data_IF_774772519955
#
_entry.id   IF_774772519955
#
_cell.length_a   1.000
_cell.length_b   1.000
_cell.length_c   1.000
_cell.angle_alpha   90.00
_cell.angle_beta   90.00
_cell.angle_gamma   90.00
#
_symmetry.space_group_name_H-M   'P 1'
#
loop_
_entity.id
_entity.type
_entity.pdbx_description
1 polymer ?
#
# COMPACT_ATOMS: atom_id res chain seq x y z
N UNK A 1 -8.97 17.37 -16.09
CA UNK A 1 -8.83 15.85 -15.85
C UNK A 1 -8.61 15.05 -17.10
N UNK A 2 -9.51 14.83 -18.27
CA UNK A 2 -8.56 14.72 -19.96
C UNK A 2 -7.60 14.91 -20.02
N UNK A 3 -7.64 16.21 -20.38
CA UNK A 3 -6.28 17.14 -20.35
C UNK A 3 -5.07 16.75 -19.90
N UNK A 4 -4.73 15.97 -18.61
CA UNK A 4 -3.89 15.67 -17.94
C UNK A 4 -3.46 14.03 -18.12
N UNK A 5 -4.93 13.44 -18.14
CA UNK A 5 -4.71 12.07 -18.69
C UNK A 5 -3.75 12.17 -20.05
N UNK A 6 -4.00 12.64 -21.16
CA UNK A 6 -3.12 13.15 -22.42
C UNK A 6 -1.38 13.48 -22.23
N UNK A 7 -1.28 13.65 -21.08
CA UNK A 7 -0.08 14.15 -21.36
C UNK A 7 1.02 12.85 -20.68
N UNK A 8 1.73 12.37 -21.74
CA UNK A 8 2.83 10.90 -21.90
C UNK A 8 3.52 10.60 -21.05
N UNK A 9 3.92 11.63 -19.94
CA UNK A 9 4.51 11.13 -19.16
C UNK A 9 3.68 11.03 -18.17
N UNK A 10 2.52 11.39 -17.64
CA UNK A 10 1.46 10.54 -16.88
C UNK A 10 0.54 8.98 -16.90
N UNK A 11 0.72 9.03 -18.71
CA UNK A 11 0.64 7.92 -18.89
C UNK A 11 1.83 6.58 -18.58
N UNK A 12 3.20 7.00 -18.64
CA UNK A 12 4.24 6.44 -18.49
C UNK A 12 4.32 6.10 -17.09
N UNK A 13 3.74 6.97 -15.90
CA UNK A 13 3.99 6.81 -14.60
C UNK A 13 2.85 6.06 -14.58
N UNK A 14 1.58 5.84 -14.65
CA UNK A 14 0.92 4.93 -14.52
C UNK A 14 0.83 3.54 -14.54
N UNK A 15 1.83 3.58 -16.03
CA UNK A 15 2.42 2.29 -16.59
C UNK A 15 3.12 1.63 -15.47
N UNK A 16 4.45 2.76 -15.26
CA UNK A 16 5.61 2.16 -14.19
C UNK A 16 4.52 1.82 -12.77
N UNK A 17 3.82 2.42 -12.42
CA UNK A 17 3.14 2.25 -10.87
C UNK A 17 2.29 1.04 -11.19
N UNK A 18 1.74 0.51 -12.51
CA UNK A 18 1.01 -0.77 -12.33
C UNK A 18 1.79 -2.14 -12.58
N UNK A 19 2.75 -1.53 -12.79
CA UNK A 19 4.04 -2.97 -12.98
C UNK A 19 4.79 -3.26 -12.12
N UNK A 20 4.78 -1.77 -11.17
CA UNK A 20 5.13 -1.65 -9.50
C UNK A 20 4.59 -2.86 -8.81
N UNK A 21 3.02 -2.55 -8.89
CA UNK A 21 2.27 -3.11 -8.34
C UNK A 21 2.18 -4.73 -8.35
N UNK A 22 1.96 -5.18 -9.56
CA UNK A 22 1.88 -6.48 -10.72
C UNK A 22 3.41 -7.18 -10.22
N UNK A 23 3.89 -6.35 -9.86
CA UNK A 23 5.71 -7.18 -9.52
C UNK A 23 5.67 -7.29 -8.42
N UNK A 24 5.30 -6.16 -7.28
CA UNK A 24 5.21 -6.49 -6.03
C UNK A 24 3.94 -7.55 -5.78
N UNK A 25 3.10 -7.55 -6.01
CA UNK A 25 2.15 -8.83 -5.85
C UNK A 25 2.43 -9.67 -6.39
N UNK A 26 2.98 -10.31 -7.40
CA UNK A 26 3.32 -11.68 -7.56
C UNK A 26 4.67 -12.38 -7.41
N UNK A 27 5.39 -11.92 -7.13
CA UNK A 27 6.71 -11.75 -6.16
C UNK A 27 7.06 -12.66 -4.87
N UNK A 28 6.03 -11.88 -4.09
CA UNK A 28 5.96 -12.81 -2.74
C UNK A 28 5.24 -14.23 -3.30
N UNK A 29 3.78 -14.00 -3.88
CA UNK A 29 3.44 -15.27 -4.49
C UNK A 29 4.04 -16.89 -4.90
N UNK A 30 4.77 -16.31 -5.72
CA UNK A 30 6.36 -16.58 -6.83
C UNK A 30 6.92 -17.64 -5.10
N UNK A 31 7.89 -16.33 -4.82
CA UNK A 31 8.48 -17.13 -3.79
C UNK A 31 7.89 -18.39 -2.13
N UNK A 32 6.45 -17.91 -2.23
CA UNK A 32 5.77 -18.82 -1.45
C UNK A 32 5.54 -20.41 -2.22
N UNK A 33 5.10 -20.06 -3.51
CA UNK A 33 4.92 -21.50 -4.23
C UNK A 33 6.80 -22.00 -4.48
N UNK A 34 7.60 -21.61 -4.46
CA UNK A 34 9.10 -22.17 -4.21
C UNK A 34 9.30 -22.54 -3.37
N UNK A 35 8.91 -21.94 -2.09
CA UNK A 35 9.44 -22.27 -0.46
C UNK A 35 8.73 -23.37 0.00
N UNK A 36 7.33 -24.19 -0.30
CA UNK A 36 6.74 -25.23 0.27
C UNK A 36 5.90 -25.69 -0.11
N UNK A 37 5.43 -26.79 -1.33
CA UNK A 37 4.98 -27.52 -1.55
C UNK A 37 2.99 -27.81 -0.75
N UNK A 38 3.35 -27.86 0.67
CA UNK A 38 2.54 -27.99 1.58
C UNK A 38 1.79 -27.75 2.79
N UNK A 39 1.01 -27.12 2.73
CA UNK A 39 0.16 -26.78 4.07
C UNK A 39 -0.11 -25.28 3.77
N UNK A 40 0.02 -24.51 3.08
CA UNK A 40 -0.60 -23.35 3.27
C UNK A 40 -2.23 -22.61 2.56
N UNK A 41 -2.78 -22.96 4.14
CA UNK A 41 -4.40 -22.93 4.30
C UNK A 41 -4.49 -22.57 5.78
N UNK A 42 -3.81 -23.01 6.42
CA UNK A 42 -4.49 -22.86 7.73
C UNK A 42 -3.19 -22.45 9.06
N UNK A 43 -3.67 -21.18 9.48
CA UNK A 43 -2.79 -20.46 10.76
C UNK A 43 -2.17 -21.30 11.32
N UNK A 44 -1.18 -20.94 12.06
CA UNK A 44 -0.52 -22.18 12.41
C UNK A 44 -0.81 -22.00 13.83
N UNK A 45 -1.81 -22.65 14.20
CA UNK A 45 -2.15 -23.00 15.86
C UNK A 45 -1.92 -24.11 16.77
N UNK A 46 -1.77 -24.38 17.72
CA UNK A 46 -1.52 -25.08 18.77
C UNK A 46 -0.68 -24.62 19.47
N UNK A 47 -0.57 -25.16 21.00
CA UNK A 47 0.11 -24.53 22.01
C UNK A 47 1.99 -25.08 21.60
N UNK A 48 2.25 -25.65 20.85
CA UNK A 48 3.67 -25.77 20.34
C UNK A 48 4.40 -25.08 19.25
N UNK A 49 3.34 -24.18 18.75
CA UNK A 49 3.81 -23.01 17.86
C UNK A 49 4.62 -21.93 18.10
N UNK A 50 5.74 -22.04 17.86
CA UNK A 50 6.81 -20.80 18.24
C UNK A 50 6.72 -19.27 17.63
N UNK A 51 6.99 -18.58 18.51
CA UNK A 51 7.11 -17.17 18.37
C UNK A 51 7.55 -16.39 16.93
N UNK A 52 8.47 -17.02 16.64
CA UNK A 52 9.14 -17.34 15.70
C UNK A 52 8.69 -18.17 14.01
N UNK A 53 7.52 -18.56 14.42
CA UNK A 53 6.59 -19.22 13.10
C UNK A 53 5.96 -18.53 12.94
N UNK A 54 5.43 -17.35 13.87
CA UNK A 54 4.22 -16.55 14.11
C UNK A 54 4.51 -15.29 12.96
N UNK A 55 6.42 -15.18 13.30
CA UNK A 55 6.37 -13.74 12.98
C UNK A 55 7.06 -13.67 11.41
N UNK A 56 7.40 -15.23 11.08
CA UNK A 56 8.02 -15.50 10.13
C UNK A 56 6.64 -15.80 8.76
N UNK A 57 5.45 -16.11 9.02
CA UNK A 57 4.59 -16.14 8.49
C UNK A 57 3.81 -14.28 8.14
N UNK A 58 3.60 -13.98 9.47
CA UNK A 58 3.54 -12.60 9.09
C UNK A 58 4.45 -11.13 8.49
N UNK A 59 5.42 -11.78 8.44
CA UNK A 59 6.55 -10.92 8.08
C UNK A 59 6.00 -11.54 6.14
N UNK A 60 5.82 -12.53 5.97
CA UNK A 60 5.84 -12.72 4.42
C UNK A 60 4.65 -11.60 3.66
N UNK A 61 3.70 -11.17 5.30
CA UNK A 61 2.43 -10.03 4.21
C UNK A 61 2.90 -8.94 4.27
N UNK A 62 4.05 -8.50 4.86
CA UNK A 62 4.80 -7.07 4.93
C UNK A 62 5.74 -7.19 3.35
N UNK A 63 5.78 -8.38 2.72
CA UNK A 63 6.73 -8.37 1.99
C UNK A 63 6.31 -7.66 0.51
N UNK A 64 5.31 -7.39 0.30
CA UNK A 64 4.79 -7.25 -0.86
C UNK A 64 4.69 -5.30 -1.14
N UNK A 65 3.95 -4.69 0.14
CA UNK A 65 4.17 -3.17 0.48
C UNK A 65 5.56 -2.88 0.59
N UNK A 66 6.71 -3.79 1.18
CA UNK A 66 8.07 -3.49 1.13
C UNK A 66 8.76 -3.40 -0.25
N UNK A 67 8.20 -4.19 -1.03
CA UNK A 67 9.04 -4.35 -3.03
C UNK A 67 8.34 -3.49 -3.12
N UNK A 68 7.23 -3.52 -3.39
CA UNK A 68 6.50 -2.18 -3.61
C UNK A 68 6.95 -0.15 -3.45
N UNK A 69 7.78 -0.24 -2.25
CA UNK A 69 7.92 0.88 -2.02
C UNK A 69 9.72 0.62 -2.43
N UNK A 70 10.13 -0.37 -2.10
CA UNK A 70 11.75 -0.42 -2.82
C UNK A 70 11.55 0.14 -4.45
N UNK A 71 10.68 -0.64 -5.31
CA UNK A 71 10.31 -0.43 -7.04
C UNK A 71 10.19 1.37 -6.81
N UNK A 72 9.21 2.03 -5.95
CA UNK A 72 8.83 3.31 -5.73
C UNK A 72 9.98 4.17 -6.05
N UNK A 73 11.06 3.74 -5.01
CA UNK A 73 12.10 4.42 -4.70
C UNK A 73 13.29 4.42 -5.73
N UNK A 74 13.14 3.63 -6.65
CA UNK A 74 14.19 3.11 -7.66
C UNK A 74 13.26 3.94 -8.78
N UNK A 75 12.48 3.65 -9.35
CA UNK A 75 11.17 4.40 -9.96
C UNK A 75 11.49 6.04 -10.40
N UNK A 76 11.36 6.40 -9.06
CA UNK A 76 11.21 7.90 -8.67
C UNK A 76 13.13 8.41 -8.79
N UNK A 77 13.89 7.88 -8.52
CA UNK A 77 15.34 8.11 -8.53
C UNK A 77 15.52 8.08 -10.13
N UNK A 78 15.46 7.23 -10.83
CA UNK A 78 15.26 7.06 -12.43
C UNK A 78 14.43 8.12 -13.39
N UNK A 79 13.37 8.81 -12.50
CA UNK A 79 12.92 10.22 -13.16
C UNK A 79 13.95 11.31 -13.00
N UNK A 80 14.44 11.46 -11.65
CA UNK A 80 15.10 12.47 -11.04
C UNK A 80 16.20 12.51 -12.10
N UNK A 81 16.99 11.45 -12.21
CA UNK A 81 17.95 11.56 -12.75
C UNK A 81 17.86 11.91 -14.64
N UNK A 82 16.29 11.80 -14.46
CA UNK A 82 16.06 12.38 -16.51
C UNK A 82 15.32 13.74 -16.66
N UNK A 83 15.42 14.35 -14.99
CA UNK A 83 14.50 15.51 -15.20
C UNK A 83 12.89 15.17 -15.27
N UNK A 84 12.30 14.28 -14.95
CA UNK A 84 10.83 14.06 -15.07
C UNK A 84 10.44 14.49 -14.38
N UNK A 85 9.26 14.90 -14.30
CA UNK A 85 8.36 15.14 -12.75
C UNK A 85 7.89 13.75 -12.82
N UNK A 86 7.62 14.25 -10.89
CA UNK A 86 7.51 12.24 -10.57
C UNK A 86 6.06 12.43 -9.39
N UNK A 87 5.27 13.47 -9.44
CA UNK A 87 4.60 13.48 -8.51
C UNK A 87 3.56 12.43 -8.23
N UNK A 88 3.26 11.71 -9.44
CA UNK A 88 2.31 10.48 -9.12
C UNK A 88 2.62 9.50 -8.59
N UNK A 89 4.50 9.25 -8.63
CA UNK A 89 4.79 8.72 -7.70
C UNK A 89 5.17 8.24 -6.41
N UNK A 90 5.30 9.76 -6.33
CA UNK A 90 4.87 10.35 -5.03
C UNK A 90 3.71 10.25 -4.50
N UNK A 91 2.80 10.41 -4.44
CA UNK A 91 1.41 10.37 -4.66
C UNK A 91 1.27 8.72 -3.95
N UNK A 92 1.31 8.09 -5.02
CA UNK A 92 1.50 6.25 -4.70
C UNK A 92 2.39 5.94 -3.59
N UNK A 93 3.85 6.72 -3.80
CA UNK A 93 4.53 5.94 -2.50
C UNK A 93 3.39 5.89 -1.32
N UNK A 94 2.93 7.91 -0.77
CA UNK A 94 2.46 7.85 0.61
C UNK A 94 1.37 6.37 0.69
N UNK A 95 0.36 5.78 -0.31
CA UNK A 95 -0.35 5.03 -0.36
C UNK A 95 0.46 3.80 0.11
N UNK A 96 1.35 3.60 -0.11
CA UNK A 96 2.23 2.59 0.11
C UNK A 96 2.39 2.42 1.21
N UNK A 97 2.87 3.47 2.04
CA UNK A 97 3.41 3.56 2.95
C UNK A 97 2.11 2.99 4.35
N UNK A 98 1.00 3.70 3.91
CA UNK A 98 -0.20 3.54 4.67
C UNK A 98 -0.80 2.15 4.68
N UNK A 99 -0.81 1.28 3.19
CA UNK A 99 -0.81 0.03 3.25
C UNK A 99 0.52 -1.03 4.12
N UNK A 100 1.67 -0.49 4.16
CA UNK A 100 2.50 -0.58 4.85
C UNK A 100 2.15 -0.82 6.38
N UNK A 101 1.28 0.17 6.94
CA UNK A 101 1.80 0.81 8.12
C UNK A 101 0.12 -0.06 8.55
N UNK A 102 -0.91 -0.25 7.87
CA UNK A 102 -2.04 -1.14 7.98
C UNK A 102 -1.37 -2.40 8.07
N UNK A 103 -0.94 -3.25 7.34
CA UNK A 103 -0.58 -4.41 7.42
C UNK A 103 0.43 -4.49 8.74
N UNK A 104 1.40 -3.77 9.21
CA UNK A 104 2.30 -3.88 10.54
C UNK A 104 1.70 -3.92 11.65
N UNK A 105 0.27 -3.26 11.39
CA UNK A 105 -0.65 -2.80 12.39
C UNK A 105 -1.38 -4.32 12.84
N UNK A 106 -1.84 -4.52 11.37
CA UNK A 106 -2.83 -5.88 11.09
C UNK A 106 -1.90 -7.15 12.34
N UNK A 107 -0.41 -7.29 11.81
CA UNK A 107 0.49 -7.77 12.50
C UNK A 107 0.74 -7.80 13.55
N UNK A 108 1.12 -6.94 14.36
CA UNK A 108 0.81 -6.59 16.00
C UNK A 108 -0.29 -6.65 16.44
N UNK A 109 -1.55 -7.13 16.14
CA UNK A 109 -2.33 -6.73 16.89
C UNK A 109 -2.70 -8.25 16.80
N UNK A 110 -2.71 -8.88 15.47
CA UNK A 110 -2.88 -10.64 15.44
C UNK A 110 -1.63 -11.51 16.52
N UNK A 111 -0.45 -10.59 16.53
CA UNK A 111 0.87 -11.27 17.62
C UNK A 111 0.08 -11.22 19.10
N UNK A 112 -0.39 -10.13 19.55
CA UNK A 112 -0.78 -9.46 21.14
C UNK A 112 -1.70 -10.69 21.21
N UNK A 113 -3.27 -10.19 20.31
CA UNK A 113 -4.37 -10.76 20.67
C UNK A 113 -4.75 -12.15 20.08
N UNK A 114 -4.26 -12.53 19.15
CA UNK A 114 -4.28 -13.96 18.22
C UNK A 114 -5.64 -14.06 17.33
N UNK A 115 -6.74 -14.96 17.45
CA UNK A 115 -7.54 -14.67 16.15
C UNK A 115 -8.93 -14.21 17.30
N UNK A 116 -8.61 -13.16 18.49
CA UNK A 116 -9.71 -12.58 18.73
C UNK A 116 -10.05 -11.42 18.16
N UNK A 117 -8.61 -10.85 17.66
CA UNK A 117 -8.75 -9.72 16.84
C UNK A 117 -9.37 -9.79 15.51
N UNK A 118 -9.51 -10.70 15.25
CA UNK A 118 -10.18 -11.45 13.88
C UNK A 118 -11.52 -10.22 13.36
N UNK A 119 -12.44 -9.90 13.81
CA UNK A 119 -13.81 -9.55 14.16
C UNK A 119 -13.89 -7.86 14.04
N UNK A 120 -12.63 -7.42 15.26
CA UNK A 120 -12.41 -6.30 15.22
C UNK A 120 -11.48 -5.52 13.71
N UNK A 121 -10.50 -6.16 12.97
CA UNK A 121 -10.14 -5.91 11.90
C UNK A 121 -11.00 -5.51 11.20
N UNK A 122 -11.75 -7.10 10.81
CA UNK A 122 -12.90 -6.79 9.66
C UNK A 122 -13.95 -5.56 9.84
N UNK A 123 -13.78 -5.44 10.73
CA UNK A 123 -15.45 -4.41 11.36
C UNK A 123 -14.88 -2.92 11.57
N UNK A 124 -14.17 -2.70 12.06
CA UNK A 124 -13.20 -1.68 12.82
C UNK A 124 -12.21 -1.36 11.75
N UNK A 125 -10.82 -2.11 11.97
CA UNK A 125 -9.30 -1.65 11.40
C UNK A 125 -9.77 -1.52 9.97
N UNK A 126 -9.79 -2.21 9.32
CA UNK A 126 -10.41 -2.56 7.77
C UNK A 126 -10.97 -0.88 6.98
N UNK A 127 -12.23 -0.98 7.96
CA UNK A 127 -13.11 0.14 7.04
C UNK A 127 -12.63 1.17 7.35
N UNK A 128 -11.84 1.16 8.81
CA UNK A 128 -11.21 2.94 9.13
C UNK A 128 -9.68 3.21 8.25
N UNK A 129 -9.20 2.30 7.76
CA UNK A 129 -7.94 2.26 6.69
C UNK A 129 -8.70 2.35 5.51
N UNK A 130 -9.76 1.92 5.12
CA UNK A 130 -10.01 2.36 3.77
C UNK A 130 -10.69 3.93 3.53
N UNK A 131 -11.32 4.14 4.89
CA UNK A 131 -11.48 5.18 4.77
C UNK A 131 -10.60 6.35 4.54
N UNK A 132 -9.36 6.21 5.51
CA UNK A 132 -8.36 6.57 5.25
C UNK A 132 -7.65 6.99 4.28
N UNK A 133 -7.22 5.97 3.28
CA UNK A 133 -7.14 5.63 1.62
C UNK A 133 -7.93 6.81 0.86
N UNK A 134 -9.48 6.43 0.66
CA UNK A 134 -10.38 7.43 0.40
C UNK A 134 -10.24 8.95 0.11
N UNK A 135 -10.28 9.23 1.73
CA UNK A 135 -9.53 10.24 2.17
C UNK A 135 -8.19 11.00 1.66
N UNK A 136 -7.21 10.47 1.83
CA UNK A 136 -5.98 10.83 1.27
C UNK A 136 -5.93 10.65 -0.13
N UNK A 137 -6.60 9.58 -1.15
CA UNK A 137 -6.86 9.93 -2.40
C UNK A 137 -7.68 11.17 -2.78
N UNK A 138 -8.31 11.38 -2.39
CA UNK A 138 -9.10 12.93 -2.65
C UNK A 138 -8.08 13.99 -2.25
N UNK A 139 -7.22 13.85 -1.26
CA UNK A 139 -6.53 15.19 -0.89
C UNK A 139 -5.42 15.49 -1.94
N UNK A 140 -5.36 13.97 -3.06
CA UNK A 140 -4.53 13.71 -3.65
C UNK A 140 -4.84 14.53 -5.38
N UNK A 141 -5.72 14.34 -5.56
CA UNK A 141 -6.98 15.26 -6.86
C UNK A 141 -6.35 16.41 -6.91
N UNK A 142 -6.07 16.94 -8.25
CA UNK A 142 -5.60 18.27 -8.29
C UNK A 142 -6.86 19.61 -8.11
N UNK A 143 -7.54 20.18 -7.37
CA UNK A 143 -8.53 21.13 -7.15
C UNK A 143 -9.31 20.96 -6.08
N UNK A 144 -9.05 20.25 -4.92
CA UNK A 144 -9.76 19.97 -3.97
C UNK A 144 -9.73 21.34 -2.52
N UNK A 145 -8.14 21.37 -2.53
CA UNK A 145 -8.32 23.02 -2.22
C UNK A 145 -8.88 24.54 -2.79
N UNK A 146 -8.81 24.60 -4.32
CA UNK A 146 -9.45 25.75 -4.47
C UNK A 146 -11.24 26.10 -4.35
N UNK A 147 -11.69 24.90 -4.04
CA UNK A 147 -13.29 25.24 -3.53
C UNK A 147 -13.31 25.92 -2.10
N UNK A 148 -12.72 25.80 -1.72
CA UNK A 148 -12.63 26.22 0.02
C UNK A 148 -12.15 27.44 -0.10
N UNK A 149 -10.72 28.00 -0.64
CA UNK A 149 -10.51 28.99 -1.01
C UNK A 149 -11.38 30.08 -1.93
N UNK A 150 -12.23 29.46 -2.99
CA UNK A 150 -12.68 30.58 -3.79
C UNK A 150 -14.07 31.19 -2.85
N UNK A 151 -14.70 29.83 -1.71
CA UNK A 151 -15.74 30.83 -1.40
C UNK A 151 -15.26 31.47 -0.26
N UNK A 152 -13.83 31.84 0.41
CA UNK A 152 -13.72 32.59 1.83
C UNK A 152 -13.25 33.93 1.08
N UNK A 153 -13.11 34.09 -0.61
CA UNK A 153 -12.77 35.68 -1.25
C UNK A 153 -14.05 36.04 -1.88
N UNK A 154 -15.15 35.09 -1.73
CA UNK A 154 -16.19 35.89 -2.58
C UNK A 154 -17.13 37.01 -1.59
N UNK A 155 -16.83 36.63 0.42
CA UNK A 155 -17.32 37.32 1.04
C UNK A 155 -16.87 38.70 2.13
N UNK A 156 -16.16 39.19 1.27
CA UNK A 156 -15.37 40.62 1.81
C UNK A 156 -14.88 41.46 0.45
#
# INVERSE_FOLDING_TARGET
>A
LLAMLARPVVQQQLLVILAILLVAWTLPEILRRRRRPGGAGRYPQGEGVSLRQRVAWFAHLLLAPIVALVLLALASRLYALRGLPDGLLADVTILVWMWLAYRGLVVVLYILFGEAVRPYRRWIVTPAFVILVIAQAINMLPGTVTLVDATIRLGT
#
